data_IF_407399355430
#
_entry.id   IF_407399355430
#
_cell.length_a   1.000
_cell.length_b   1.000
_cell.length_c   1.000
_cell.angle_alpha   90.00
_cell.angle_beta   90.00
_cell.angle_gamma   90.00
#
_symmetry.space_group_name_H-M   'P 1'
#
loop_
_entity.id
_entity.type
_entity.pdbx_description
1 polymer ?
#
# COMPACT_ATOMS: atom_id res chain seq x y z
N UNK A 1 35.74 -67.37 29.62
CA UNK A 1 34.32 -67.00 29.88
C UNK A 1 34.46 -65.53 29.43
N UNK A 2 34.17 -65.70 28.38
CA UNK A 2 34.23 -63.68 27.71
C UNK A 2 32.70 -63.49 28.08
N UNK A 3 32.88 -62.22 28.82
CA UNK A 3 31.30 -61.35 28.41
C UNK A 3 32.15 -60.46 28.20
N UNK A 4 30.53 -60.07 26.74
CA UNK A 4 30.62 -58.78 25.84
C UNK A 4 29.84 -57.40 26.87
N UNK A 5 30.50 -56.74 26.76
CA UNK A 5 30.44 -55.02 27.20
C UNK A 5 29.44 -54.41 26.21
N UNK A 6 27.83 -53.96 26.17
CA UNK A 6 26.65 -53.20 25.69
C UNK A 6 27.00 -52.24 25.51
N UNK A 7 27.95 -51.23 24.74
CA UNK A 7 27.95 -49.52 24.33
C UNK A 7 26.65 -49.24 24.24
N UNK A 8 25.78 -48.74 24.63
CA UNK A 8 24.47 -47.81 24.90
C UNK A 8 24.66 -47.16 23.97
N UNK A 9 24.48 -46.56 22.30
CA UNK A 9 24.38 -45.34 21.85
C UNK A 9 23.30 -44.49 22.54
N UNK A 10 23.66 -43.51 23.07
CA UNK A 10 22.20 -42.60 22.87
C UNK A 10 22.31 -41.27 21.96
N UNK A 11 20.74 -41.42 20.98
CA UNK A 11 20.88 -40.51 20.43
C UNK A 11 20.10 -39.79 20.77
N UNK A 12 21.05 -38.18 20.89
CA UNK A 12 20.47 -36.89 21.36
C UNK A 12 20.05 -36.61 19.75
N UNK A 13 18.44 -36.18 20.07
CA UNK A 13 17.70 -36.20 19.03
C UNK A 13 17.66 -34.59 19.36
N UNK A 14 18.14 -33.90 18.42
CA UNK A 14 18.61 -32.15 18.12
C UNK A 14 17.13 -31.68 17.67
N UNK A 15 16.33 -31.18 18.50
CA UNK A 15 14.99 -30.51 17.98
C UNK A 15 15.71 -28.89 17.26
N UNK A 16 15.86 -29.21 16.48
CA UNK A 16 15.77 -27.69 15.96
C UNK A 16 14.30 -26.99 15.82
N UNK A 17 14.45 -25.86 16.58
CA UNK A 17 13.52 -24.96 17.08
C UNK A 17 13.26 -24.04 15.76
N UNK A 18 12.42 -24.79 15.11
CA UNK A 18 11.89 -23.71 13.55
C UNK A 18 11.01 -22.28 13.90
N UNK A 19 12.25 -21.44 13.92
CA UNK A 19 11.20 -19.89 13.56
C UNK A 19 10.16 -20.35 13.33
N UNK A 20 9.00 -20.02 13.59
CA UNK A 20 7.92 -19.08 13.03
C UNK A 20 8.52 -18.29 11.84
N UNK A 21 7.94 -18.76 10.44
CA UNK A 21 8.08 -17.96 9.14
C UNK A 21 7.62 -16.34 9.51
N UNK A 22 8.21 -15.51 8.97
CA UNK A 22 8.24 -13.91 9.09
C UNK A 22 7.07 -13.92 8.83
N UNK A 23 6.20 -13.18 10.01
CA UNK A 23 4.47 -12.72 9.27
C UNK A 23 4.70 -11.33 9.11
N UNK A 24 4.75 -11.20 8.05
CA UNK A 24 4.21 -9.94 7.09
C UNK A 24 3.20 -9.24 7.24
N UNK A 25 2.64 -7.71 8.05
CA UNK A 25 1.99 -7.16 8.28
C UNK A 25 0.96 -6.53 7.43
N UNK A 26 0.40 -7.41 6.08
CA UNK A 26 0.10 -6.64 5.19
C UNK A 26 -1.78 -6.97 5.46
N UNK A 27 -2.42 -5.45 4.84
CA UNK A 27 -3.69 -5.47 4.80
C UNK A 27 -4.35 -4.70 4.02
N UNK A 28 -4.56 -5.41 3.12
CA UNK A 28 -5.78 -6.94 2.76
C UNK A 28 -4.31 -7.41 2.63
N UNK A 29 -4.72 -8.93 2.94
CA UNK A 29 -3.88 -9.78 2.27
C UNK A 29 -3.65 -10.17 1.17
N UNK A 30 -2.26 -9.89 0.41
CA UNK A 30 -2.39 -10.13 -1.10
C UNK A 30 -2.52 -11.48 -1.38
N UNK A 31 -3.17 -11.72 -3.01
CA UNK A 31 -3.50 -12.95 -3.74
C UNK A 31 -2.29 -13.96 -3.82
N UNK A 32 -1.22 -13.36 -3.33
CA UNK A 32 0.11 -14.42 -3.82
C UNK A 32 1.21 -13.66 -3.29
N UNK A 33 1.82 -14.34 -2.15
CA UNK A 33 3.03 -14.09 -1.75
C UNK A 33 3.83 -15.22 -1.17
N UNK A 34 5.22 -14.58 -1.86
CA UNK A 34 6.64 -15.50 -1.91
C UNK A 34 7.97 -14.95 -0.99
N UNK A 35 8.32 -15.38 0.06
CA UNK A 35 9.05 -14.99 0.83
C UNK A 35 10.35 -15.50 0.27
N UNK A 36 11.66 -14.18 -0.07
CA UNK A 36 12.92 -14.47 -0.50
C UNK A 36 13.62 -14.71 0.22
N UNK A 37 14.71 -14.36 0.70
CA UNK A 37 16.04 -14.33 1.45
C UNK A 37 16.55 -13.40 1.41
N UNK A 38 16.80 -12.17 2.81
CA UNK A 38 17.55 -10.89 2.60
C UNK A 38 16.24 -9.80 2.82
N UNK A 39 17.35 -8.95 2.68
CA UNK A 39 15.90 -7.55 3.10
C UNK A 39 16.78 -6.32 2.52
N UNK A 40 15.96 -5.85 2.31
CA UNK A 40 16.25 -4.81 1.21
C UNK A 40 16.59 -3.06 2.45
N UNK A 41 17.14 -2.79 2.47
CA UNK A 41 17.32 -1.24 3.25
C UNK A 41 17.20 -0.23 2.67
N UNK A 42 16.34 0.37 3.90
CA UNK A 42 15.71 2.21 3.52
C UNK A 42 16.66 2.72 3.85
N UNK A 43 17.56 3.78 3.60
CA UNK A 43 18.45 4.43 3.90
C UNK A 43 18.46 6.00 3.46
N UNK A 44 19.09 7.24 3.11
CA UNK A 44 18.31 8.32 2.69
C UNK A 44 19.08 8.17 1.24
N UNK A 45 19.67 7.45 0.80
CA UNK A 45 20.11 7.10 -0.62
C UNK A 45 18.68 6.03 -1.26
N UNK A 46 17.42 6.05 -0.92
CA UNK A 46 16.69 5.20 -1.36
C UNK A 46 15.84 6.44 -2.26
N UNK A 47 15.57 6.02 -3.56
CA UNK A 47 15.28 6.65 -4.37
C UNK A 47 14.30 5.93 -5.42
N UNK A 48 13.13 6.74 -5.92
CA UNK A 48 12.40 5.86 -7.14
C UNK A 48 12.65 6.50 -8.69
N UNK A 49 12.42 5.55 -9.60
CA UNK A 49 12.41 5.67 -11.28
C UNK A 49 11.13 5.66 -11.76
N UNK A 50 10.62 6.38 -12.38
CA UNK A 50 9.38 6.34 -13.06
C UNK A 50 9.52 5.67 -14.07
N UNK A 51 9.00 4.81 -14.73
CA UNK A 51 9.29 3.83 -16.44
C UNK A 51 7.77 4.01 -16.95
N UNK A 52 7.99 3.43 -18.46
CA UNK A 52 7.03 3.71 -19.24
C UNK A 52 5.86 4.48 -19.11
N UNK A 53 4.60 4.42 -18.75
CA UNK A 53 3.56 5.07 -19.09
C UNK A 53 3.44 6.30 -17.78
N UNK A 54 3.53 7.51 -18.22
CA UNK A 54 3.14 8.71 -16.76
C UNK A 54 2.28 9.41 -17.28
N UNK A 55 1.59 9.96 -16.15
CA UNK A 55 0.35 11.25 -16.06
C UNK A 55 0.37 11.81 -14.68
N UNK A 56 -0.40 13.14 -14.37
CA UNK A 56 -0.56 13.16 -13.21
C UNK A 56 -0.92 12.83 -11.79
N UNK A 57 -1.72 11.17 -12.30
CA UNK A 57 -2.45 10.42 -11.00
C UNK A 57 -0.99 10.02 -10.62
N UNK A 58 -0.02 9.67 -11.17
CA UNK A 58 0.51 8.82 -10.93
C UNK A 58 1.83 9.33 -10.70
N UNK A 59 2.28 10.36 -10.99
CA UNK A 59 3.16 11.28 -10.51
C UNK A 59 3.07 11.74 -8.60
N UNK A 60 1.73 12.48 -8.80
CA UNK A 60 1.32 12.45 -7.07
C UNK A 60 1.82 11.70 -6.62
N UNK A 61 0.53 10.39 -7.08
CA UNK A 61 1.05 8.85 -6.25
C UNK A 61 2.39 8.76 -5.57
N UNK A 62 3.00 8.76 -6.65
CA UNK A 62 4.78 8.56 -6.44
C UNK A 62 5.09 9.55 -5.28
N UNK A 63 4.90 11.00 -5.38
CA UNK A 63 5.28 11.99 -4.41
C UNK A 63 5.11 11.96 -3.01
N UNK A 64 3.81 11.55 -2.79
CA UNK A 64 2.86 10.95 -1.93
C UNK A 64 3.44 10.25 -1.23
N UNK A 65 3.90 8.94 -1.94
CA UNK A 65 4.44 7.56 -1.10
C UNK A 65 5.77 7.85 -0.74
N UNK A 66 6.31 8.55 -1.62
CA UNK A 66 7.84 9.37 -0.68
C UNK A 66 8.03 10.03 -0.13
N UNK A 67 6.50 10.34 0.28
CA UNK A 67 6.14 11.71 1.65
C UNK A 67 5.78 10.71 2.60
N UNK A 68 5.03 10.04 2.73
CA UNK A 68 4.82 9.04 3.49
C UNK A 68 5.93 8.18 4.34
N UNK A 69 6.85 7.88 3.20
CA UNK A 69 8.16 6.81 3.71
C UNK A 69 8.95 7.74 4.21
N UNK A 70 9.06 8.93 3.76
CA UNK A 70 10.14 10.01 4.48
C UNK A 70 9.69 10.30 5.88
N UNK A 71 8.03 10.22 6.71
CA UNK A 71 7.53 10.74 7.60
C UNK A 71 7.42 9.46 8.69
N UNK A 72 7.34 8.31 7.88
CA UNK A 72 7.30 6.81 8.39
C UNK A 72 9.11 6.44 9.32
N UNK A 73 9.82 6.71 8.03
CA UNK A 73 11.09 6.93 8.72
C UNK A 73 12.18 8.02 9.42
N UNK A 74 11.47 8.94 9.56
CA UNK A 74 11.82 10.33 9.73
C UNK A 74 13.44 10.77 8.86
N UNK A 75 12.99 10.12 7.76
CA UNK A 75 14.33 10.60 6.77
C UNK A 75 13.80 11.68 5.48
N UNK A 76 14.79 12.42 5.08
CA UNK A 76 14.47 12.91 3.96
C UNK A 76 14.95 12.46 2.81
N UNK A 77 13.82 11.44 2.11
CA UNK A 77 13.87 11.03 1.03
C UNK A 77 13.76 12.36 -0.51
N UNK A 78 14.20 11.68 -1.21
CA UNK A 78 13.79 12.76 -2.63
C UNK A 78 13.00 11.37 -3.91
N UNK A 79 12.49 11.91 -4.32
CA UNK A 79 11.36 10.93 -5.36
C UNK A 79 12.78 10.54 -6.51
N UNK A 80 13.72 11.03 -7.00
CA UNK A 80 14.31 11.51 -7.83
C UNK A 80 15.95 10.08 -7.90
N UNK A 81 16.54 9.61 -8.59
CA UNK A 81 17.59 8.60 -8.64
C UNK A 81 18.53 10.12 -9.39
N UNK A 82 19.33 9.86 -8.82
CA UNK A 82 20.43 11.11 -9.19
C UNK A 82 21.49 10.31 -10.55
N UNK A 83 21.62 10.91 -11.75
CA UNK A 83 21.91 10.40 -13.13
C UNK A 83 22.91 9.37 -12.61
N UNK A 84 22.67 8.76 -13.57
CA UNK A 84 23.84 7.26 -13.23
C UNK A 84 23.76 6.35 -12.19
N UNK A 85 22.83 6.49 -11.45
CA UNK A 85 22.88 5.98 -10.73
C UNK A 85 21.55 4.97 -10.20
N UNK A 86 21.58 3.54 -10.66
CA UNK A 86 20.25 2.80 -10.50
C UNK A 86 19.43 3.23 -9.03
N UNK A 87 17.74 3.11 -9.45
CA UNK A 87 17.23 3.41 -8.24
C UNK A 87 16.72 2.58 -7.64
N UNK A 88 16.26 2.96 -6.43
CA UNK A 88 16.37 1.85 -5.36
C UNK A 88 14.82 1.08 -5.43
N UNK A 89 13.89 2.14 -5.74
CA UNK A 89 12.35 1.40 -6.19
C UNK A 89 12.24 1.56 -8.15
N UNK A 90 12.16 0.65 -8.62
CA UNK A 90 11.82 0.93 -10.38
C UNK A 90 10.12 0.77 -10.35
N UNK A 91 9.42 1.66 -11.18
CA UNK A 91 8.29 1.45 -11.14
C UNK A 91 7.75 1.95 -12.51
N UNK A 92 6.96 0.78 -13.02
CA UNK A 92 6.75 0.29 -14.61
C UNK A 92 5.38 0.14 -14.73
N UNK A 93 4.67 1.45 -15.27
CA UNK A 93 3.20 1.37 -15.41
C UNK A 93 3.02 1.14 -17.11
N UNK A 94 2.34 -0.15 -17.52
CA UNK A 94 2.24 -0.09 -19.28
C UNK A 94 1.62 0.69 -19.80
N UNK A 95 0.18 1.43 -19.65
CA UNK A 95 -0.83 2.13 -20.37
C UNK A 95 -0.96 3.22 -19.20
N UNK A 96 -2.22 4.03 -19.15
CA UNK A 96 -3.19 4.98 -18.85
C UNK A 96 -4.53 3.95 -18.16
N UNK A 97 -4.61 4.69 -17.56
CA UNK A 97 -6.24 4.54 -16.90
C UNK A 97 -7.08 4.94 -17.60
N UNK A 98 -8.62 4.86 -17.57
CA UNK A 98 -9.50 5.31 -18.08
C UNK A 98 -9.46 7.17 -17.62
N UNK A 99 -10.11 7.88 -18.32
CA UNK A 99 -9.56 8.97 -18.03
C UNK A 99 -10.70 9.52 -16.75
N UNK A 100 -11.72 8.89 -17.35
CA UNK A 100 -12.74 8.91 -15.77
C UNK A 100 -12.99 7.03 -15.12
N UNK A 101 -12.49 6.97 -13.69
CA UNK A 101 -12.25 5.74 -13.65
C UNK A 101 -13.72 4.81 -13.04
N UNK A 102 -13.61 3.65 -13.97
CA UNK A 102 -15.04 2.53 -13.60
C UNK A 102 -14.79 1.48 -13.18
N UNK A 103 -15.66 1.21 -12.96
CA UNK A 103 -15.95 -0.46 -12.20
C UNK A 103 -15.33 -1.41 -12.92
N UNK A 104 -14.52 -2.09 -12.08
CA UNK A 104 -13.52 -2.94 -13.13
C UNK A 104 -12.42 -2.90 -13.74
N UNK A 105 -11.99 -1.87 -13.72
CA UNK A 105 -10.54 -1.22 -14.36
C UNK A 105 -9.55 -2.42 -13.86
N UNK A 106 -8.42 -2.41 -14.38
CA UNK A 106 -7.26 -3.59 -13.93
C UNK A 106 -6.66 -2.79 -12.61
N UNK A 107 -6.62 -3.16 -11.68
CA UNK A 107 -5.96 -3.09 -10.16
C UNK A 107 -4.70 -3.82 -10.02
N UNK A 108 -4.50 -4.55 -11.05
CA UNK A 108 -3.87 -5.77 -10.58
C UNK A 108 -2.28 -5.12 -10.02
N UNK A 109 -1.29 -5.76 -9.88
CA UNK A 109 0.19 -5.58 -9.66
C UNK A 109 1.26 -6.76 -9.07
N UNK A 110 2.18 -6.55 -9.79
CA UNK A 110 3.40 -7.40 -9.43
C UNK A 110 4.69 -6.35 -8.53
N UNK A 111 5.04 -7.18 -7.08
CA UNK A 111 5.98 -5.78 -6.69
C UNK A 111 7.24 -7.33 -5.97
N UNK A 112 8.26 -7.14 -6.23
CA UNK A 112 9.12 -8.13 -6.47
C UNK A 112 10.67 -7.06 -5.45
N UNK A 113 10.80 -7.77 -4.24
CA UNK A 113 11.88 -6.92 -3.56
C UNK A 113 13.24 -7.89 -3.24
N UNK A 114 14.31 -7.54 -3.65
CA UNK A 114 15.29 -8.09 -3.07
C UNK A 114 16.74 -7.50 -2.50
N UNK A 115 17.36 -8.15 -2.28
CA UNK A 115 18.81 -6.90 -1.22
C UNK A 115 19.32 -5.99 -2.36
N UNK A 116 19.28 -6.06 -3.60
CA UNK A 116 19.86 -5.53 -4.29
C UNK A 116 18.82 -4.15 -5.21
N UNK A 117 17.65 -4.21 -4.51
CA UNK A 117 16.66 -3.16 -5.06
C UNK A 117 15.20 -3.78 -5.08
N UNK A 118 13.66 -3.05 -5.31
CA UNK A 118 12.51 -3.30 -5.92
C UNK A 118 12.35 -2.79 -7.35
N UNK A 119 11.37 -3.55 -7.76
CA UNK A 119 10.71 -3.76 -8.85
C UNK A 119 8.72 -3.69 -8.41
N UNK A 120 7.94 -2.71 -8.87
CA UNK A 120 6.80 -2.51 -8.74
C UNK A 120 6.18 -2.65 -10.20
N UNK A 121 5.85 -3.21 -11.18
CA UNK A 121 5.53 -3.19 -12.12
C UNK A 121 3.69 -3.19 -12.27
N UNK A 122 2.62 -2.82 -12.89
CA UNK A 122 1.18 -3.32 -12.69
C UNK A 122 0.88 -2.31 -14.30
N UNK A 123 -0.61 -3.21 -14.95
CA UNK A 123 -1.05 -2.98 -16.16
C UNK A 123 -1.12 -0.92 -16.14
N UNK A 124 -1.87 -0.27 -15.25
CA UNK A 124 -1.88 0.73 -15.31
C UNK A 124 -1.98 1.45 -14.05
N UNK A 125 -1.70 2.78 -14.02
CA UNK A 125 -1.20 3.76 -12.77
C UNK A 125 -2.04 3.33 -10.63
N UNK A 126 -3.42 2.78 -11.60
CA UNK A 126 -4.38 2.22 -10.21
C UNK A 126 -3.45 1.28 -9.82
N UNK A 127 -2.78 0.01 -10.28
CA UNK A 127 -2.32 -0.81 -9.82
C UNK A 127 -0.91 -0.37 -9.06
N UNK A 128 -0.45 0.38 -9.58
CA UNK A 128 0.94 1.22 -9.11
C UNK A 128 0.21 1.49 -7.91
N UNK A 129 -0.80 2.63 -7.63
CA UNK A 129 -0.82 3.21 -6.51
C UNK A 129 -1.52 1.93 -4.97
N UNK A 130 -1.80 0.84 -5.58
CA UNK A 130 -2.04 -0.40 -4.89
C UNK A 130 -1.17 -0.70 -4.43
N UNK A 131 0.34 -0.79 -4.91
CA UNK A 131 1.26 -1.64 -4.88
C UNK A 131 2.38 -0.84 -4.05
N UNK A 132 2.01 0.26 -4.12
CA UNK A 132 2.81 1.38 -3.48
C UNK A 132 2.35 1.38 -1.70
N UNK A 133 1.29 1.11 -1.49
CA UNK A 133 0.31 0.87 -0.47
C UNK A 133 0.91 -0.89 0.84
N UNK A 134 0.81 -1.20 -0.55
CA UNK A 134 1.56 -2.77 0.20
C UNK A 134 3.45 -2.74 -0.12
N UNK A 135 3.75 -1.85 -0.68
CA UNK A 135 5.38 -1.39 -0.52
C UNK A 135 5.51 -0.18 0.80
N UNK A 136 4.60 0.37 1.68
CA UNK A 136 4.82 0.77 2.43
C UNK A 136 4.53 -0.10 4.26
N UNK A 137 3.73 -1.24 3.80
CA UNK A 137 3.26 -2.33 4.84
C UNK A 137 4.42 -2.98 4.99
N UNK A 138 4.91 -3.07 4.06
CA UNK A 138 6.42 -4.05 4.38
C UNK A 138 7.73 -3.31 4.60
N UNK A 139 7.26 -2.06 5.45
CA UNK A 139 8.68 -1.31 5.90
C UNK A 139 8.82 -1.46 7.15
N UNK A 140 9.75 -2.40 7.82
CA UNK A 140 9.85 -2.98 8.85
C UNK A 140 11.13 -1.92 9.63
N UNK A 141 11.23 -1.97 11.02
CA UNK A 141 12.10 -1.15 11.86
C UNK A 141 12.76 -2.53 12.10
N UNK A 142 14.47 -2.66 12.13
CA UNK A 142 15.29 -3.54 11.99
C UNK A 142 16.70 -3.17 12.73
N UNK A 143 17.34 -4.03 13.27
CA UNK A 143 18.79 -3.36 14.19
C UNK A 143 19.72 -2.39 13.34
N UNK A 144 19.70 -2.64 11.96
CA UNK A 144 20.52 -1.21 11.34
C UNK A 144 19.62 -0.15 10.56
N UNK A 145 18.40 0.12 11.24
CA UNK A 145 17.43 1.12 10.69
C UNK A 145 15.87 0.41 10.08
N UNK A 146 15.78 0.98 8.86
CA UNK A 146 14.32 0.95 8.07
C UNK A 146 15.04 -0.27 7.14
N UNK A 147 14.55 -1.39 7.17
CA UNK A 147 14.22 -2.22 6.02
C UNK A 147 13.23 -2.89 5.78
N UNK A 148 13.45 -3.87 4.41
CA UNK A 148 12.17 -4.39 3.62
C UNK A 148 12.39 -5.93 3.55
N UNK A 149 11.86 -7.18 4.18
CA UNK A 149 11.78 -8.82 3.69
C UNK A 149 12.02 -8.83 2.02
N UNK A 150 13.06 -9.50 1.71
CA UNK A 150 12.99 -10.03 0.06
C UNK A 150 11.67 -10.55 0.02
N UNK A 151 10.53 -10.53 -0.94
CA UNK A 151 9.52 -10.99 -1.25
C UNK A 151 9.17 -10.61 -2.77
N UNK A 152 8.40 -11.65 -3.31
CA UNK A 152 7.53 -11.03 -4.43
C UNK A 152 5.98 -11.78 -3.93
N UNK A 153 5.19 -10.54 -4.36
CA UNK A 153 3.93 -9.89 -4.49
C UNK A 153 3.33 -10.50 -5.75
N UNK A 154 2.07 -10.98 -6.18
CA UNK A 154 1.22 -10.65 -7.06
C UNK A 154 -0.19 -10.77 -6.60
N UNK A 155 -0.91 -9.32 -6.69
CA UNK A 155 -2.18 -9.42 -6.28
C UNK A 155 -2.98 -8.28 -7.14
N UNK A 156 -4.35 -8.70 -6.99
CA UNK A 156 -5.53 -8.31 -7.59
C UNK A 156 -7.13 -8.06 -6.52
N UNK A 157 -7.74 -7.66 -6.68
CA UNK A 157 -8.97 -7.37 -5.51
C UNK A 157 -9.90 -8.57 -6.02
N UNK A 158 -10.02 -9.13 -5.12
CA UNK A 158 -11.34 -10.18 -5.42
C UNK A 158 -12.48 -9.70 -6.27
N UNK A 159 -12.90 -7.99 -5.39
CA UNK A 159 -14.09 -7.47 -5.58
C UNK A 159 -13.72 -5.97 -6.22
N UNK A 160 -14.18 -6.15 -7.64
CA UNK A 160 -14.09 -4.53 -8.21
C UNK A 160 -14.70 -3.63 -7.23
N UNK A 161 -15.72 -3.74 -6.33
CA UNK A 161 -16.25 -2.70 -5.43
C UNK A 161 -15.83 -3.20 -4.15
N UNK A 162 -15.14 -1.86 -3.48
CA UNK A 162 -14.50 -1.69 -2.24
C UNK A 162 -14.56 -0.76 -1.31
N UNK A 163 -16.15 -0.51 -0.89
CA UNK A 163 -16.57 0.74 -0.68
C UNK A 163 -16.93 1.29 0.92
N UNK A 164 -16.67 2.06 0.84
CA UNK A 164 -16.76 3.05 2.37
C UNK A 164 -18.36 4.16 2.58
N UNK A 165 -18.91 3.81 3.33
CA UNK A 165 -20.27 4.99 3.04
C UNK A 165 -19.92 5.88 4.39
N UNK A 166 -20.42 7.21 4.00
CA UNK A 166 -19.87 8.28 5.18
C UNK A 166 -21.35 9.40 4.98
N UNK A 167 -22.13 8.61 6.20
CA UNK A 167 -23.33 9.77 6.47
C UNK A 167 -23.05 11.04 7.18
N UNK A 168 -23.44 11.91 6.05
CA UNK A 168 -23.11 13.74 6.28
C UNK A 168 -24.52 13.90 6.95
N UNK A 169 -25.40 13.53 6.06
CA UNK A 169 -27.04 13.71 6.98
C UNK A 169 -27.13 14.30 8.44
N UNK A 170 -26.67 13.25 8.99
CA UNK A 170 -26.84 13.33 10.32
C UNK A 170 -26.28 13.98 11.02
N UNK A 171 -24.84 13.95 10.94
CA UNK A 171 -23.89 14.93 11.34
C UNK A 171 -23.21 15.53 10.11
N UNK A 172 -22.57 16.99 10.13
CA UNK A 172 -21.33 17.50 9.21
C UNK A 172 -20.27 16.80 9.70
N UNK A 173 -19.74 15.87 8.39
CA UNK A 173 -18.44 16.16 8.13
C UNK A 173 -17.64 16.76 7.43
N UNK A 174 -16.25 17.93 8.24
CA UNK A 174 -15.49 18.73 7.89
C UNK A 174 -14.49 17.82 6.78
N UNK A 175 -14.36 18.88 5.43
CA UNK A 175 -13.68 18.72 4.39
C UNK A 175 -12.39 17.63 4.58
N UNK A 176 -11.43 18.14 5.73
CA UNK A 176 -10.31 18.03 6.02
C UNK A 176 -11.15 16.42 6.70
N UNK A 177 -11.82 16.09 7.52
CA UNK A 177 -12.00 14.84 8.29
C UNK A 177 -12.50 13.76 7.10
N UNK A 178 -12.99 14.32 5.42
CA UNK A 178 -13.51 13.80 4.79
C UNK A 178 -12.34 12.84 3.86
N UNK A 179 -10.89 13.98 3.62
CA UNK A 179 -10.38 13.77 3.27
C UNK A 179 -9.07 12.77 3.78
N UNK A 180 -9.11 12.94 4.93
CA UNK A 180 -7.75 12.18 6.46
C UNK A 180 -8.67 10.49 5.82
N UNK A 181 -9.55 10.38 5.44
CA UNK A 181 -10.78 9.43 5.63
C UNK A 181 -10.55 8.93 4.29
N UNK A 182 -10.37 9.04 3.02
CA UNK A 182 -10.31 8.90 1.24
C UNK A 182 -8.42 8.47 2.02
N UNK A 183 -7.76 9.20 2.49
CA UNK A 183 -6.61 8.75 2.75
C UNK A 183 -6.38 7.20 3.39
N UNK A 184 -6.99 7.04 4.21
CA UNK A 184 -7.08 5.59 5.15
C UNK A 184 -7.59 4.51 3.82
N UNK A 185 -8.49 5.10 3.09
CA UNK A 185 -9.51 4.37 2.35
C UNK A 185 -8.17 3.41 1.05
N UNK A 186 -7.39 4.32 0.87
CA UNK A 186 -6.36 4.38 -0.12
C UNK A 186 -5.51 3.63 0.69
N UNK A 187 -4.88 3.36 1.93
CA UNK A 187 -3.92 2.84 2.76
C UNK A 187 -4.50 0.91 2.60
N UNK A 188 -5.96 1.05 2.43
CA UNK A 188 -6.73 -0.57 2.46
C UNK A 188 -7.07 -0.50 1.26
N UNK A 189 -6.39 0.03 0.13
CA UNK A 189 -7.05 -0.04 -1.25
C UNK A 189 -8.54 -0.28 -1.57
N UNK A 190 -9.45 0.03 -0.69
CA UNK A 190 -10.51 0.32 -1.46
C UNK A 190 -10.84 1.76 -2.39
N UNK A 191 -11.84 1.90 -3.08
CA UNK A 191 -11.76 2.11 -4.17
C UNK A 191 -13.53 3.43 -4.44
N UNK A 192 -13.91 3.09 -3.67
CA UNK A 192 -15.39 3.09 -3.42
C UNK A 192 -15.66 4.12 -2.49
N UNK A 193 -15.96 5.56 -3.12
CA UNK A 193 -16.29 6.59 -1.23
C UNK A 193 -18.22 6.84 -1.83
N UNK A 194 -19.02 6.35 -1.01
CA UNK A 194 -20.23 6.72 -0.94
C UNK A 194 -20.59 7.68 -0.11
N UNK A 195 -21.10 8.65 -0.71
CA UNK A 195 -21.09 10.17 0.34
C UNK A 195 -23.04 9.86 0.44
N UNK A 196 -23.53 10.08 1.27
CA UNK A 196 -24.65 9.79 1.80
C UNK A 196 -25.42 11.35 2.58
N UNK A 197 -25.61 11.88 1.27
CA UNK A 197 -25.42 13.82 1.32
C UNK A 197 -26.46 14.41 2.19
N UNK A 198 -27.97 13.88 2.04
CA UNK A 198 -29.16 13.94 2.46
C UNK A 198 -29.92 13.53 3.15
N UNK A 199 -30.05 13.98 4.39
CA UNK A 199 -31.05 12.83 5.35
C UNK A 199 -32.18 13.70 5.87
N UNK A 200 -33.01 12.87 6.91
CA UNK A 200 -34.42 13.87 7.43
C UNK A 200 -33.14 15.31 8.35
N UNK A 201 -32.09 15.12 9.27
CA UNK A 201 -31.71 16.32 9.91
C UNK A 201 -30.46 16.92 8.93
N UNK A 202 -30.68 16.55 7.51
CA UNK A 202 -29.76 17.68 6.77
C UNK A 202 -29.39 17.43 5.66
N UNK A 203 -29.20 18.31 4.49
CA UNK A 203 -29.15 18.33 3.26
C UNK A 203 -27.16 19.27 3.11
N UNK A 204 -26.62 18.54 2.66
CA UNK A 204 -25.12 18.85 2.73
C UNK A 204 -24.56 19.14 1.18
N UNK A 205 -25.36 19.02 0.19
CA UNK A 205 -24.72 19.81 -1.24
C UNK A 205 -25.46 21.19 -1.78
N UNK A 206 -24.74 21.80 -2.50
CA UNK A 206 -25.37 22.88 -2.89
C UNK A 206 -25.84 22.36 -4.29
N UNK A 207 -27.03 22.87 -3.99
CA UNK A 207 -28.23 23.05 -5.03
C UNK A 207 -28.40 24.67 -5.69
N UNK A 208 -28.07 24.47 -7.00
CA UNK A 208 -28.37 25.84 -7.36
C UNK A 208 -29.74 25.94 -7.94
N UNK A 209 -30.23 25.36 -8.34
CA UNK A 209 -31.57 25.33 -8.71
C UNK A 209 -32.59 24.98 -7.57
N UNK A 210 -32.23 24.44 -6.77
CA UNK A 210 -32.93 24.64 -5.21
C UNK A 210 -31.91 24.61 -4.05
N UNK A 211 -31.74 26.19 -4.10
CA UNK A 211 -31.04 26.90 -2.66
C UNK A 211 -31.34 26.76 -1.77
N UNK A 212 -32.65 26.79 -1.52
CA UNK A 212 -33.20 26.64 0.06
C UNK A 212 -32.79 25.15 0.19
N UNK A 213 -32.51 24.37 -0.48
CA UNK A 213 -32.21 22.81 0.17
C UNK A 213 -31.12 23.03 1.59
N UNK A 214 -30.12 23.50 0.56
CA UNK A 214 -28.71 24.22 1.69
C UNK A 214 -29.13 25.20 2.41
N UNK A 215 -29.68 26.31 1.97
CA UNK A 215 -29.71 27.38 2.89
C UNK A 215 -30.14 27.43 4.14
N UNK A 216 -31.18 26.62 4.27
CA UNK A 216 -32.40 26.22 5.27
C UNK A 216 -32.31 24.75 5.96
N UNK A 217 -31.54 23.94 5.17
CA UNK A 217 -31.55 22.64 5.57
C UNK A 217 -29.97 21.82 5.62
N UNK A 218 -29.41 22.81 5.79
CA UNK A 218 -28.01 22.38 6.14
C UNK A 218 -27.24 23.21 7.40
N UNK A 219 -28.30 23.96 8.34
CA UNK A 219 -27.80 25.12 9.42
C UNK A 219 -26.18 25.43 9.08
N UNK A 220 -26.23 26.06 7.99
CA UNK A 220 -25.29 26.72 7.65
C UNK A 220 -23.67 26.25 7.74
N UNK A 221 -23.78 24.45 7.45
CA UNK A 221 -22.69 23.73 7.17
C UNK A 221 -22.82 23.08 5.83
#
# INVERSE_FOLDING_TARGET
>A
MRTPIAVLLLMVATFAAGQAPPQLNLMPMPSRVQLGTGHLLINQSFSVAVSGYRDGTLERGVQRFVADLSHRTGMRLYSTAAKGVAATLVIQAQHGSESVEKLGEDESYELTISESGAKLTATNPLGILHGLQTFLQLVETSTDGFSIPAVTIKDQPRFAWRGLLIDMGRHYIPVDVLERNIDGMAAVKMNVLHLHLSDDEGFRVESKQFPKLHEMGSDGQ
#
